data_IF_710182864082
#
_entry.id   IF_710182864082
#
_cell.length_a   1.000
_cell.length_b   1.000
_cell.length_c   1.000
_cell.angle_alpha   90.00
_cell.angle_beta   90.00
_cell.angle_gamma   90.00
#
_symmetry.space_group_name_H-M   'P 1'
#
loop_
_entity.id
_entity.type
_entity.pdbx_description
1 polymer ?
#
# COMPACT_ATOMS: atom_id res chain seq x y z
N UNK A 1 -18.44 -5.81 5.99
CA UNK A 1 -17.65 -4.84 6.93
C UNK A 1 -18.29 -3.54 7.05
N UNK A 2 -18.22 -2.62 7.69
CA UNK A 2 -19.49 -1.41 7.91
C UNK A 2 -18.54 -0.44 8.09
N UNK A 3 -18.99 0.35 7.07
CA UNK A 3 -17.60 1.50 6.47
C UNK A 3 -17.28 2.90 7.78
N UNK A 4 -18.23 2.94 8.56
CA UNK A 4 -17.96 3.42 9.62
C UNK A 4 -16.45 2.85 10.57
N UNK A 5 -16.34 1.53 10.76
CA UNK A 5 -15.24 0.92 11.06
C UNK A 5 -14.10 1.14 10.64
N UNK A 6 -14.19 1.62 9.28
CA UNK A 6 -12.87 1.88 8.05
C UNK A 6 -12.15 2.86 8.38
N UNK A 7 -13.36 3.86 8.30
CA UNK A 7 -12.54 5.69 8.43
C UNK A 7 -12.11 6.03 9.94
N UNK A 8 -12.78 5.20 10.94
CA UNK A 8 -12.70 4.88 12.24
C UNK A 8 -10.68 4.59 12.52
N UNK A 9 -10.33 3.49 11.80
CA UNK A 9 -9.23 3.01 11.79
C UNK A 9 -7.91 3.88 11.11
N UNK A 10 -8.47 4.66 9.71
CA UNK A 10 -7.52 5.40 9.14
C UNK A 10 -7.23 6.73 9.57
N UNK A 11 -8.36 7.41 10.35
CA UNK A 11 -8.14 8.29 11.46
C UNK A 11 -7.21 8.18 12.59
N UNK A 12 -7.24 6.84 13.02
CA UNK A 12 -6.81 6.34 13.90
C UNK A 12 -5.11 6.77 13.97
N UNK A 13 -4.54 6.04 12.48
CA UNK A 13 -3.47 5.73 11.48
C UNK A 13 -2.71 7.11 11.90
N UNK A 14 -3.64 8.45 10.93
CA UNK A 14 -3.07 9.23 10.81
C UNK A 14 -2.58 10.16 11.90
N UNK A 15 -3.60 9.92 13.03
CA UNK A 15 -3.40 10.84 14.18
C UNK A 15 -1.56 9.75 14.92
N UNK A 16 -1.61 8.97 14.77
CA UNK A 16 -0.11 7.98 15.34
C UNK A 16 0.96 8.61 14.43
N UNK A 17 1.14 9.55 13.22
CA UNK A 17 1.63 9.74 12.01
C UNK A 17 2.12 11.34 12.56
N UNK A 18 1.80 11.78 13.61
CA UNK A 18 2.64 13.20 14.14
C UNK A 18 3.27 12.78 14.88
N UNK A 19 4.58 13.62 14.59
CA UNK A 19 6.11 13.37 15.07
C UNK A 19 6.31 14.28 15.82
N UNK A 20 6.79 13.71 17.04
CA UNK A 20 7.21 14.92 18.30
C UNK A 20 7.95 15.18 17.65
N UNK A 21 8.09 16.34 18.07
CA UNK A 21 9.50 17.73 17.77
C UNK A 21 10.81 16.76 17.80
N UNK A 22 11.59 16.90 17.60
CA UNK A 22 12.91 16.61 18.62
C UNK A 22 13.85 17.38 17.66
N UNK A 23 15.18 17.97 17.92
CA UNK A 23 16.04 18.89 17.48
C UNK A 23 16.75 19.02 16.26
N UNK A 24 16.89 19.49 15.04
CA UNK A 24 17.91 19.16 14.38
C UNK A 24 19.87 18.79 14.56
N UNK A 25 20.07 17.25 14.59
CA UNK A 25 21.46 17.13 14.53
C UNK A 25 21.63 16.99 12.97
N UNK A 26 22.34 17.25 11.96
CA UNK A 26 22.60 16.36 10.58
C UNK A 26 21.95 14.85 11.16
N UNK A 27 21.38 14.42 10.42
CA UNK A 27 20.68 12.95 10.33
C UNK A 27 21.90 12.12 9.68
N UNK A 28 22.90 11.55 10.88
CA UNK A 28 23.15 9.78 10.87
C UNK A 28 22.10 9.66 10.39
N UNK A 29 22.41 8.44 9.35
CA UNK A 29 21.23 7.66 8.71
C UNK A 29 20.57 7.37 9.86
N UNK A 30 19.01 7.29 10.42
CA UNK A 30 18.57 6.17 11.03
C UNK A 30 17.60 5.77 10.80
N UNK A 31 17.90 4.24 10.20
CA UNK A 31 16.77 3.28 9.89
C UNK A 31 17.22 2.47 10.73
N UNK A 32 15.53 1.82 11.80
CA UNK A 32 15.79 0.38 12.51
C UNK A 32 15.79 -0.66 11.87
N UNK A 33 15.33 -0.12 10.22
CA UNK A 33 15.54 -2.00 9.04
C UNK A 33 16.36 -1.89 8.33
N UNK A 34 16.83 -0.79 7.81
CA UNK A 34 17.35 -0.49 6.85
C UNK A 34 19.27 -0.30 7.60
N UNK A 35 20.31 -0.79 6.49
CA UNK A 35 21.65 -0.53 7.14
C UNK A 35 21.93 0.95 6.37
N UNK A 36 21.65 0.75 5.07
CA UNK A 36 22.32 2.20 4.77
C UNK A 36 21.15 3.55 4.13
N UNK A 37 21.43 4.42 3.63
CA UNK A 37 20.82 5.25 2.84
C UNK A 37 20.29 4.82 1.81
N UNK A 38 21.61 4.09 0.88
CA UNK A 38 21.53 3.59 -0.34
C UNK A 38 20.75 2.57 -0.39
N UNK A 39 20.54 1.57 0.43
CA UNK A 39 20.12 0.02 0.71
C UNK A 39 18.71 0.62 0.75
N UNK A 40 17.67 1.44 1.66
CA UNK A 40 16.91 2.09 1.60
C UNK A 40 16.43 2.48 0.62
N UNK A 41 17.04 3.23 -0.46
CA UNK A 41 16.79 3.47 -1.50
C UNK A 41 16.53 2.36 -3.14
N UNK A 42 17.28 1.77 -2.68
CA UNK A 42 17.38 0.80 -3.76
C UNK A 42 16.31 -0.27 -3.29
N UNK A 43 15.53 -0.82 -2.03
CA UNK A 43 14.82 -1.58 -1.80
C UNK A 43 13.18 -0.55 -2.51
N UNK A 44 13.48 0.27 -1.83
CA UNK A 44 11.96 1.58 -2.77
C UNK A 44 11.84 1.68 -4.05
N UNK A 45 13.09 1.72 -4.66
CA UNK A 45 13.20 1.60 -5.88
C UNK A 45 12.75 0.28 -6.56
N UNK A 46 12.95 -0.27 -6.09
CA UNK A 46 12.71 -2.15 -6.66
C UNK A 46 11.19 -2.09 -6.27
N UNK A 47 10.21 -2.04 -4.92
CA UNK A 47 9.39 -2.11 -4.63
C UNK A 47 8.44 -1.21 -5.14
N UNK A 48 8.81 -0.01 -5.91
CA UNK A 48 7.99 0.95 -6.83
C UNK A 48 7.89 0.19 -8.29
N UNK A 49 9.28 -0.07 -8.19
CA UNK A 49 9.07 -0.93 -9.85
C UNK A 49 8.29 -1.91 -9.85
N UNK A 50 7.79 -3.02 -8.80
CA UNK A 50 6.87 -4.12 -8.75
C UNK A 50 5.88 -3.50 -8.58
N UNK A 51 5.80 -2.41 -7.63
CA UNK A 51 4.57 -1.60 -7.77
C UNK A 51 3.74 -1.52 -9.25
N UNK A 52 4.63 -0.59 -9.89
CA UNK A 52 4.66 0.03 -11.29
C UNK A 52 3.91 -0.70 -12.43
N UNK A 53 4.76 -2.33 -12.26
CA UNK A 53 4.42 -3.44 -12.64
C UNK A 53 3.19 -3.92 -12.81
N UNK A 54 2.82 -4.42 -11.54
CA UNK A 54 1.35 -4.78 -10.71
C UNK A 54 0.14 -3.89 -11.50
N UNK A 55 0.32 -2.52 -11.54
CA UNK A 55 -0.27 -1.68 -11.67
C UNK A 55 -0.07 -1.67 -13.04
N UNK A 56 0.02 -2.21 -14.15
CA UNK A 56 -0.40 -1.95 -15.60
C UNK A 56 -0.33 -3.39 -15.79
N UNK A 57 -0.45 -4.41 -14.99
CA UNK A 57 -0.74 -5.59 -15.42
C UNK A 57 -2.40 -5.89 -14.48
N UNK A 58 -2.90 -5.02 -13.35
CA UNK A 58 -4.14 -4.91 -13.01
C UNK A 58 -4.92 -3.65 -14.02
N UNK A 59 -4.28 -2.44 -14.64
CA UNK A 59 -4.76 -2.11 -15.14
C UNK A 59 -5.38 -2.49 -17.06
N UNK A 60 -4.41 -3.56 -17.44
CA UNK A 60 -4.72 -4.42 -18.55
C UNK A 60 -5.48 -5.62 -18.58
N UNK A 61 -6.15 -5.54 -17.66
CA UNK A 61 -7.13 -6.62 -17.30
C UNK A 61 -8.13 -6.40 -16.71
N UNK A 62 -9.10 -6.25 -18.01
CA UNK A 62 -11.15 -5.50 -18.13
C UNK A 62 -11.82 -6.32 -16.83
N UNK A 63 -11.71 -7.42 -16.61
CA UNK A 63 -12.13 -8.16 -15.67
C UNK A 63 -11.69 -7.89 -14.30
N UNK A 64 -10.57 -7.35 -14.25
CA UNK A 64 -10.30 -6.67 -13.06
C UNK A 64 -10.63 -5.36 -12.52
N UNK A 65 -10.65 -4.41 -13.32
CA UNK A 65 -11.19 -3.26 -13.78
C UNK A 65 -12.75 -3.46 -13.28
N UNK A 66 -13.37 -4.19 -14.17
CA UNK A 66 -15.03 -4.21 -13.41
C UNK A 66 -15.42 -4.81 -12.09
N UNK A 67 -14.55 -5.79 -11.26
CA UNK A 67 -14.23 -6.14 -9.99
C UNK A 67 -14.26 -4.54 -9.02
N UNK A 68 -13.11 -3.99 -9.44
CA UNK A 68 -13.01 -2.87 -8.88
C UNK A 68 -13.85 -1.57 -8.59
N UNK A 69 -14.60 -1.51 -10.03
CA UNK A 69 -15.60 -0.28 -10.10
C UNK A 69 -16.95 -0.71 -9.56
N UNK A 70 -17.23 -2.33 -9.36
CA UNK A 70 -18.44 -2.27 -8.40
C UNK A 70 -18.53 -1.96 -7.36
N UNK A 71 -19.53 -1.86 -6.68
CA UNK A 71 -20.40 -0.51 -5.05
C UNK A 71 -19.91 -2.14 -4.33
N UNK A 72 -20.84 -3.36 -4.80
CA UNK A 72 -20.43 -4.20 -3.88
C UNK A 72 -19.96 -5.68 -4.22
N UNK A 73 -19.21 -6.31 -3.72
CA UNK A 73 -18.48 -7.75 -4.20
C UNK A 73 -19.60 -8.89 -3.53
N UNK A 74 -19.58 -10.07 -4.42
CA UNK A 74 -20.65 -11.05 -4.53
C UNK A 74 -19.64 -12.10 -4.04
N UNK A 75 -19.77 -13.35 -3.51
CA UNK A 75 -18.53 -14.08 -3.75
C UNK A 75 -17.69 -14.74 -4.45
N UNK A 76 -18.79 -14.84 -5.53
CA UNK A 76 -18.63 -15.12 -6.90
C UNK A 76 -17.29 -14.33 -7.07
N UNK A 77 -16.93 -12.79 -6.79
CA UNK A 77 -16.77 -11.59 -7.58
C UNK A 77 -15.05 -11.62 -6.38
N UNK A 78 -15.51 -12.35 -5.47
CA UNK A 78 -14.03 -12.63 -4.10
C UNK A 78 -13.25 -13.74 -4.97
N UNK A 79 -14.18 -14.87 -5.20
CA UNK A 79 -13.44 -15.85 -6.17
C UNK A 79 -12.80 -16.06 -7.52
N UNK A 80 -13.39 -15.05 -8.06
CA UNK A 80 -12.99 -14.57 -9.70
C UNK A 80 -11.22 -13.96 -9.05
N UNK A 81 -11.61 -12.85 -8.15
CA UNK A 81 -10.44 -12.22 -7.77
C UNK A 81 -9.15 -13.11 -7.31
N UNK A 82 -9.37 -13.99 -6.28
CA UNK A 82 -8.63 -14.97 -5.93
C UNK A 82 -7.64 -15.74 -7.20
N UNK A 83 -8.68 -16.45 -8.26
CA UNK A 83 -8.62 -16.50 -9.44
C UNK A 83 -7.61 -16.24 -10.20
N UNK A 84 -7.41 -14.81 -10.21
CA UNK A 84 -6.87 -14.23 -10.78
C UNK A 84 -4.88 -13.79 -10.09
N UNK A 85 -5.14 -13.82 -8.82
CA UNK A 85 -4.25 -13.39 -8.09
C UNK A 85 -3.51 -14.69 -7.65
N UNK A 86 -3.56 -15.87 -8.39
CA UNK A 86 -2.85 -17.25 -8.47
C UNK A 86 -1.89 -16.94 -9.82
#
# INVERSE_FOLDING_TARGET
MNKKAFLKAYQTINKLAEPKAQVPTEPEYQSDLYKSAEDEALIKEYHFAKFKKNLAQAQGHPELQSLINKEDWSEEDTKKLLAMLR
#
